data_IF_294743127580
#
_entry.id   IF_294743127580
#
_cell.length_a   1.000
_cell.length_b   1.000
_cell.length_c   1.000
_cell.angle_alpha   90.00
_cell.angle_beta   90.00
_cell.angle_gamma   90.00
#
_symmetry.space_group_name_H-M   'P 1'
#
loop_
_entity.id
_entity.type
_entity.pdbx_description
1 polymer ?
#
# COMPACT_ATOMS: atom_id res chain seq x y z
N UNK A 1 37.63 -18.39 24.84
CA UNK A 1 38.13 -18.92 23.39
C UNK A 1 36.65 -18.79 22.59
N UNK A 2 35.92 -20.40 23.50
CA UNK A 2 34.47 -20.13 22.19
C UNK A 2 33.67 -19.50 22.61
N UNK A 3 33.21 -18.78 23.52
CA UNK A 3 32.41 -17.36 23.48
C UNK A 3 32.81 -15.97 23.09
N UNK A 4 34.19 -15.85 23.08
CA UNK A 4 34.94 -15.10 22.27
C UNK A 4 34.93 -14.95 20.55
N UNK A 5 34.60 -16.07 20.47
CA UNK A 5 34.39 -16.25 19.13
C UNK A 5 32.92 -15.89 18.78
N UNK A 6 31.98 -16.60 19.32
CA UNK A 6 31.12 -17.06 19.20
C UNK A 6 29.99 -15.08 19.33
N UNK A 7 31.01 -13.99 20.01
CA UNK A 7 30.88 -12.56 20.36
C UNK A 7 31.15 -11.87 18.89
N UNK A 8 32.19 -12.29 18.69
CA UNK A 8 33.25 -11.47 17.78
C UNK A 8 32.06 -11.85 16.24
N UNK A 9 31.62 -13.08 16.27
CA UNK A 9 30.29 -13.68 15.30
C UNK A 9 29.26 -12.31 15.39
N UNK A 10 28.80 -12.21 16.05
CA UNK A 10 27.31 -11.24 16.89
C UNK A 10 27.55 -9.64 15.97
N UNK A 11 28.65 -9.62 16.80
CA UNK A 11 29.17 -8.12 16.09
C UNK A 11 29.15 -7.94 14.75
N UNK A 12 30.00 -8.97 14.00
CA UNK A 12 29.97 -8.59 12.78
C UNK A 12 28.45 -8.80 12.18
N UNK A 13 27.76 -9.93 12.50
CA UNK A 13 26.53 -9.61 11.83
C UNK A 13 25.48 -8.59 11.84
N UNK A 14 25.63 -7.99 13.70
CA UNK A 14 25.26 -6.77 13.64
C UNK A 14 25.85 -5.85 12.65
N UNK A 15 27.02 -5.40 12.33
CA UNK A 15 27.60 -4.99 11.51
C UNK A 15 26.93 -4.43 10.18
N UNK A 16 26.69 -6.31 9.78
CA UNK A 16 26.56 -5.98 8.39
C UNK A 16 24.71 -5.37 8.16
N UNK A 17 24.00 -5.60 9.42
CA UNK A 17 22.62 -4.87 9.51
C UNK A 17 22.69 -3.40 9.55
N UNK A 18 23.59 -3.01 9.94
CA UNK A 18 23.83 -1.80 10.08
C UNK A 18 24.37 -0.99 9.07
N UNK A 19 25.29 -1.42 8.07
CA UNK A 19 25.45 -0.82 6.98
C UNK A 19 24.59 -1.31 6.05
N UNK A 20 23.52 -2.09 5.91
CA UNK A 20 22.09 -2.03 4.81
C UNK A 20 22.21 -0.53 4.26
N UNK A 21 22.01 0.12 4.90
CA UNK A 21 22.00 1.64 3.98
C UNK A 21 22.53 2.62 4.82
N UNK A 22 23.77 3.44 4.02
CA UNK A 22 24.80 4.25 4.11
C UNK A 22 23.49 5.56 3.59
N UNK A 23 24.14 6.57 4.76
CA UNK A 23 23.57 7.60 4.56
C UNK A 23 24.02 8.50 3.78
N UNK A 24 22.99 8.87 2.64
CA UNK A 24 23.70 10.00 1.62
C UNK A 24 24.31 11.38 2.04
N UNK A 25 25.82 11.21 1.28
CA UNK A 25 26.34 12.82 1.53
C UNK A 25 25.36 14.11 1.16
N UNK A 26 24.93 13.75 0.37
CA UNK A 26 23.82 14.83 0.03
C UNK A 26 22.23 14.55 0.17
N UNK A 27 21.49 15.30 0.08
CA UNK A 27 19.71 15.07 -0.24
C UNK A 27 19.48 15.93 -1.13
N UNK A 28 18.82 15.62 -1.97
CA UNK A 28 17.92 16.10 -3.02
C UNK A 28 16.74 16.49 -2.85
N UNK A 29 16.01 17.40 -3.60
CA UNK A 29 14.45 17.16 -3.05
C UNK A 29 14.24 16.53 -4.51
N UNK A 30 12.79 15.65 -4.14
CA UNK A 30 11.84 14.90 -4.78
C UNK A 30 10.62 15.23 -4.61
N UNK A 31 10.63 16.44 -4.85
CA UNK A 31 9.21 17.38 -4.75
C UNK A 31 9.27 18.03 -5.77
N UNK A 32 8.60 17.29 -7.04
CA UNK A 32 9.03 17.92 -8.33
C UNK A 32 7.94 18.08 -9.09
N UNK A 33 7.10 18.66 -10.34
CA UNK A 33 6.12 18.35 -11.02
C UNK A 33 5.77 16.93 -11.83
N UNK A 34 6.96 16.18 -11.92
CA UNK A 34 6.63 14.52 -11.81
C UNK A 34 6.17 13.81 -11.17
N UNK A 35 6.61 14.21 -9.64
CA UNK A 35 5.99 13.78 -8.59
C UNK A 35 4.71 14.06 -8.23
N UNK A 36 4.34 15.21 -8.19
CA UNK A 36 2.92 15.66 -8.32
C UNK A 36 1.91 15.34 -9.64
N UNK A 37 2.20 15.21 -10.41
CA UNK A 37 1.35 14.43 -11.79
C UNK A 37 1.47 13.14 -11.59
N UNK A 38 2.27 12.32 -10.54
CA UNK A 38 1.63 10.85 -9.98
C UNK A 38 1.23 10.79 -8.83
N UNK A 39 0.88 11.81 -8.01
CA UNK A 39 0.38 12.19 -6.76
C UNK A 39 -1.22 11.98 -7.71
N UNK A 40 -0.90 12.67 -8.45
CA UNK A 40 -2.57 13.12 -9.11
C UNK A 40 -3.30 11.71 -10.02
N UNK A 41 -2.43 11.46 -10.43
CA UNK A 41 -2.48 9.91 -11.50
C UNK A 41 -3.37 8.51 -10.44
N UNK A 42 -2.63 8.70 -8.80
CA UNK A 42 -2.42 7.54 -8.01
C UNK A 42 -3.65 7.97 -7.36
N UNK A 43 -4.48 9.19 -7.15
CA UNK A 43 -5.55 9.77 -6.37
C UNK A 43 -6.76 9.62 -7.38
N UNK A 44 -6.80 9.35 -8.09
CA UNK A 44 -7.92 9.34 -9.98
C UNK A 44 -7.87 8.38 -10.37
N UNK A 45 -7.03 7.26 -10.42
CA UNK A 45 -6.60 6.28 -11.04
C UNK A 45 -6.45 4.98 -10.29
N UNK A 46 -5.56 5.20 -9.19
CA UNK A 46 -5.31 4.03 -8.56
C UNK A 46 -5.84 3.65 -7.56
N UNK A 47 -6.94 5.12 -6.53
CA UNK A 47 -7.45 5.26 -5.64
C UNK A 47 -8.75 4.75 -5.74
N UNK A 48 -9.69 5.03 -6.57
CA UNK A 48 -10.72 4.42 -7.36
C UNK A 48 -10.87 3.23 -7.94
N UNK A 49 -9.76 2.74 -8.27
CA UNK A 49 -9.87 1.24 -8.50
C UNK A 49 -9.56 0.56 -7.86
N UNK A 50 -8.62 0.53 -6.87
CA UNK A 50 -8.62 -0.21 -5.29
C UNK A 50 -10.19 -0.35 -4.59
N UNK A 51 -10.35 0.58 -4.62
CA UNK A 51 -11.67 0.86 -3.80
C UNK A 51 -12.58 -0.24 -4.68
N UNK A 52 -12.43 -0.21 -5.61
CA UNK A 52 -13.51 -0.78 -7.08
C UNK A 52 -13.15 -2.55 -6.15
N UNK A 53 -11.88 -2.85 -6.56
CA UNK A 53 -11.17 -3.95 -6.00
C UNK A 53 -11.75 -5.08 -5.03
N UNK A 54 -11.62 -3.81 -3.54
CA UNK A 54 -11.62 -3.92 -2.56
C UNK A 54 -13.50 -4.47 -2.36
N UNK A 55 -14.17 -3.58 -3.24
CA UNK A 55 -16.08 -4.20 -3.18
C UNK A 55 -15.99 -5.65 -3.68
N UNK A 56 -15.29 -5.90 -5.12
CA UNK A 56 -16.01 -6.64 -5.95
C UNK A 56 -14.87 -7.82 -5.45
N UNK A 57 -13.50 -8.15 -5.15
CA UNK A 57 -12.96 -9.12 -4.13
C UNK A 57 -13.06 -9.17 -3.29
N UNK A 58 -13.54 -8.62 -2.33
CA UNK A 58 -13.82 -8.21 -0.85
C UNK A 58 -12.84 -7.84 -0.26
N UNK A 59 -12.77 -7.66 0.74
CA UNK A 59 -11.82 -7.47 2.10
C UNK A 59 -10.05 -7.38 2.16
N UNK A 60 -9.85 -9.16 1.04
CA UNK A 60 -8.34 -9.14 1.41
C UNK A 60 -7.92 -8.17 -0.01
N UNK A 61 -7.62 -7.59 0.46
CA UNK A 61 -7.15 -5.81 -0.08
C UNK A 61 -5.66 -6.61 -1.06
N UNK A 62 -5.61 -6.47 -2.19
CA UNK A 62 -4.39 -5.68 -3.23
C UNK A 62 -3.64 -5.26 -2.47
N UNK A 63 -3.78 -4.62 -1.32
CA UNK A 63 -3.54 -3.46 -0.57
C UNK A 63 -1.90 -2.88 -0.62
N UNK A 64 -1.16 -3.56 0.38
CA UNK A 64 0.13 -3.12 -0.05
C UNK A 64 0.96 -3.36 -1.77
N UNK A 65 0.29 -4.32 -2.29
CA UNK A 65 1.06 -4.65 -3.75
C UNK A 65 0.34 -3.57 -4.74
N UNK A 66 -0.57 -2.91 -4.47
CA UNK A 66 -1.08 -2.22 -5.18
C UNK A 66 -0.10 -0.26 -5.17
N UNK A 67 0.30 -0.60 -4.27
CA UNK A 67 1.63 0.19 -4.13
C UNK A 67 2.41 0.34 -4.95
N UNK A 68 3.16 -0.65 -4.98
CA UNK A 68 4.41 -1.29 -5.66
C UNK A 68 3.98 -1.25 -6.94
N UNK A 69 3.25 -1.88 -7.90
CA UNK A 69 2.38 -1.71 -8.90
C UNK A 69 1.90 -0.61 -9.05
N UNK A 70 2.01 0.52 -8.08
CA UNK A 70 1.63 1.78 -9.18
C UNK A 70 2.75 2.75 -9.64
N UNK A 71 3.95 2.55 -8.46
CA UNK A 71 5.27 2.74 -9.00
C UNK A 71 5.59 1.98 -9.90
N UNK A 72 5.99 1.03 -10.49
CA UNK A 72 6.29 0.12 -11.49
C UNK A 72 5.48 1.12 -12.57
N UNK A 73 4.42 0.86 -13.04
CA UNK A 73 3.54 1.77 -13.96
C UNK A 73 4.01 3.19 -13.98
N UNK A 74 4.23 4.15 -13.11
CA UNK A 74 5.07 5.36 -13.21
C UNK A 74 6.12 5.52 -13.94
N UNK A 75 6.96 4.60 -13.20
CA UNK A 75 8.62 4.60 -13.76
C UNK A 75 8.39 4.03 -15.40
N UNK A 76 7.24 2.96 -15.73
CA UNK A 76 6.78 2.56 -17.12
C UNK A 76 6.29 3.71 -18.26
N UNK A 77 5.61 4.31 -17.68
CA UNK A 77 4.89 5.66 -18.25
C UNK A 77 6.32 6.58 -18.31
N UNK A 78 6.98 7.45 -17.51
CA UNK A 78 8.10 8.04 -17.47
C UNK A 78 9.31 7.51 -18.53
N UNK A 79 9.68 6.14 -18.62
CA UNK A 79 10.63 5.41 -19.63
C UNK A 79 9.79 5.76 -20.95
N UNK A 80 8.64 5.71 -21.55
CA UNK A 80 8.19 6.11 -22.30
C UNK A 80 7.68 7.41 -23.02
N UNK A 81 7.86 8.12 -22.15
CA UNK A 81 8.09 9.84 -22.23
C UNK A 81 9.07 10.07 -22.01
N UNK A 82 10.56 9.18 -22.32
CA UNK A 82 11.78 9.79 -22.33
C UNK A 82 11.94 10.54 -21.09
N UNK A 83 11.44 10.23 -19.89
CA UNK A 83 12.06 11.41 -18.81
C UNK A 83 12.40 10.20 -17.84
N UNK A 84 13.47 10.72 -17.09
CA UNK A 84 14.13 9.89 -15.69
C UNK A 84 13.65 10.56 -14.74
N UNK A 85 13.07 9.16 -14.07
CA UNK A 85 12.88 9.83 -12.31
C UNK A 85 14.37 9.80 -11.17
N UNK A 86 14.21 10.51 -10.59
CA UNK A 86 14.95 10.40 -9.51
C UNK A 86 14.79 9.98 -8.41
N UNK A 87 15.71 9.22 -7.46
CA UNK A 87 15.64 8.50 -6.32
C UNK A 87 14.74 9.02 -6.18
N UNK A 88 14.84 9.41 -5.39
CA UNK A 88 14.06 11.22 -4.54
C UNK A 88 12.92 11.07 -4.54
N UNK A 89 12.17 10.97 -6.37
CA UNK A 89 11.09 11.44 -6.68
C UNK A 89 10.04 9.96 -6.88
N UNK A 90 10.90 9.00 -6.93
CA UNK A 90 10.60 7.76 -6.59
C UNK A 90 10.30 7.33 -5.23
N UNK A 91 10.32 7.76 -4.33
CA UNK A 91 10.51 7.62 -2.87
C UNK A 91 9.12 8.25 -2.70
N UNK A 92 9.86 9.95 -2.82
CA UNK A 92 7.94 10.78 -2.77
C UNK A 92 6.84 10.15 -2.94
N UNK A 93 6.71 9.76 -4.51
CA UNK A 93 5.53 9.46 -5.11
C UNK A 93 5.05 7.38 -4.48
N UNK A 94 6.17 6.97 -4.17
CA UNK A 94 5.80 5.89 -3.25
C UNK A 94 5.21 5.99 -1.92
N UNK A 95 5.40 7.24 -0.92
CA UNK A 95 5.02 7.43 0.15
C UNK A 95 3.92 8.45 0.13
N UNK A 96 3.19 8.96 -1.02
CA UNK A 96 2.22 9.16 -1.34
C UNK A 96 1.28 8.60 -1.99
N UNK A 97 1.83 7.32 -2.95
CA UNK A 97 0.62 6.56 -2.87
C UNK A 97 0.57 5.78 -1.77
N UNK A 98 1.15 5.35 -1.05
CA UNK A 98 0.88 4.70 0.38
C UNK A 98 -0.09 5.43 0.82
N UNK A 99 0.14 6.99 1.17
CA UNK A 99 -0.91 7.92 2.03
C UNK A 99 -2.08 7.86 1.01
N UNK A 100 -2.26 7.78 0.25
CA UNK A 100 -3.44 7.83 -0.76
C UNK A 100 -4.29 6.58 -0.63
N UNK A 101 -3.31 5.77 -0.70
CA UNK A 101 -4.42 4.24 -0.65
C UNK A 101 -5.08 4.31 0.77
N UNK A 102 -4.09 4.53 1.71
CA UNK A 102 -4.32 4.47 3.03
C UNK A 102 -5.76 5.36 3.49
N UNK A 103 -7.16 5.59 2.36
CA UNK A 103 -7.93 6.41 2.42
C UNK A 103 -8.74 6.11 3.92
N UNK A 104 -8.57 7.01 4.71
CA UNK A 104 -9.72 6.30 6.11
C UNK A 104 -11.08 6.53 5.95
N UNK A 105 -11.49 7.23 4.81
CA UNK A 105 -12.92 6.79 4.36
C UNK A 105 -13.30 5.85 3.09
N UNK A 106 -12.18 4.56 3.01
CA UNK A 106 -12.51 3.61 2.57
C UNK A 106 -13.79 2.59 2.95
N UNK A 107 -13.68 2.72 4.26
CA UNK A 107 -14.73 1.43 5.31
C UNK A 107 -16.31 2.12 5.16
N UNK A 108 -16.14 4.03 4.85
CA UNK A 108 -17.32 4.31 4.40
C UNK A 108 -18.67 3.79 3.33
N UNK A 109 -18.20 3.04 2.42
CA UNK A 109 -18.24 2.91 1.06
C UNK A 109 -19.32 1.10 1.64
N UNK A 110 -18.02 0.51 2.66
CA UNK A 110 -18.66 -0.92 2.77
C UNK A 110 -19.52 -0.17 3.90
N UNK A 111 -19.24 -0.22 4.26
CA UNK A 111 -21.11 0.51 5.73
C UNK A 111 -21.87 1.17 4.73
N UNK A 112 -21.89 1.79 4.00
CA UNK A 112 -22.91 2.28 3.42
C UNK A 112 -23.55 0.71 2.45
N UNK A 113 -22.82 0.04 2.16
CA UNK A 113 -23.22 -1.20 1.30
C UNK A 113 -23.70 -2.24 1.87
N UNK A 114 -23.10 -2.21 3.70
CA UNK A 114 -23.79 -3.59 4.21
C UNK A 114 -24.84 -3.32 5.00
N UNK A 115 -25.44 -1.82 5.21
CA UNK A 115 -26.52 -1.69 5.88
C UNK A 115 -27.81 -1.65 4.73
N UNK A 116 -27.89 -1.16 3.58
CA UNK A 116 -28.36 -1.30 2.87
C UNK A 116 -28.63 -2.97 2.00
N UNK A 117 -27.88 -3.86 2.45
CA UNK A 117 -27.38 -4.92 2.00
C UNK A 117 -29.04 -5.87 2.30
N UNK A 118 -29.71 -6.87 1.26
CA UNK A 118 -30.51 -7.51 1.59
C UNK A 118 -30.65 -8.42 2.80
N UNK A 119 -29.35 -8.89 3.23
CA UNK A 119 -29.08 -9.84 4.02
C UNK A 119 -29.14 -8.74 5.30
N UNK A 120 -28.75 -7.80 5.59
CA UNK A 120 -28.99 -7.23 6.76
C UNK A 120 -30.29 -6.59 7.15
N UNK A 121 -30.40 -6.20 5.82
CA UNK A 121 -32.45 -5.85 6.33
C UNK A 121 -33.17 -7.07 6.22
N UNK A 122 -33.18 -8.29 5.64
CA UNK A 122 -34.25 -9.20 5.99
C UNK A 122 -33.58 -10.16 7.34
N UNK A 123 -32.51 -9.97 7.90
CA UNK A 123 -32.13 -10.55 8.74
C UNK A 123 -32.55 -9.22 10.33
N UNK A 124 -33.08 -8.25 10.02
CA UNK A 124 -33.35 -6.99 11.24
C UNK A 124 -32.16 -6.47 11.51
N UNK A 125 -30.79 -6.85 11.27
CA UNK A 125 -29.36 -6.29 11.53
C UNK A 125 -29.29 -4.78 11.36
N UNK A 126 -29.92 -4.01 9.86
CA UNK A 126 -29.42 -2.87 9.70
C UNK A 126 -30.71 -1.99 10.29
N UNK A 127 -31.71 -2.43 11.39
CA UNK A 127 -32.17 -1.24 12.15
C UNK A 127 -31.42 -1.28 13.61
N UNK A 128 -30.17 -2.42 13.99
CA UNK A 128 -29.69 -2.47 15.37
C UNK A 128 -28.34 -2.00 14.98
N UNK A 129 -28.33 -0.98 13.53
CA UNK A 129 -26.96 -0.37 13.42
C UNK A 129 -26.79 0.73 13.87
N UNK A 130 -25.71 1.45 14.86
CA UNK A 130 -26.03 2.70 14.91
C UNK A 130 -25.83 4.11 14.41
N UNK A 131 -26.12 5.00 14.47
CA UNK A 131 -25.77 6.32 13.35
C UNK A 131 -23.90 5.95 12.89
N UNK A 132 -23.66 6.68 13.96
CA UNK A 132 -21.93 6.96 14.16
C UNK A 132 -21.29 5.54 13.31
N UNK A 133 -22.30 4.37 12.96
CA UNK A 133 -20.99 3.63 12.01
C UNK A 133 -21.60 3.84 10.42
N UNK A 134 -23.05 4.23 9.84
CA UNK A 134 -23.91 4.40 8.79
C UNK A 134 -24.75 4.82 9.14
N UNK A 135 -25.40 6.04 8.55
CA UNK A 135 -26.83 6.24 8.26
C UNK A 135 -27.92 5.71 8.62
N UNK A 136 -29.26 5.41 9.41
CA UNK A 136 -30.02 4.36 8.95
C UNK A 136 -30.86 4.37 7.29
N UNK A 137 -31.18 3.27 6.86
CA UNK A 137 -31.36 3.00 5.58
C UNK A 137 -32.48 4.13 5.09
N UNK A 138 -33.03 4.98 6.04
CA UNK A 138 -34.16 5.72 5.52
C UNK A 138 -33.58 7.13 5.08
N UNK A 139 -32.23 7.23 5.41
CA UNK A 139 -31.51 8.41 5.87
C UNK A 139 -31.44 8.82 3.53
N UNK A 140 -32.05 10.06 3.53
CA UNK A 140 -31.90 10.93 2.57
C UNK A 140 -30.48 10.94 1.64
N UNK A 141 -29.18 10.49 2.43
CA UNK A 141 -27.62 10.58 2.34
C UNK A 141 -27.95 9.98 1.21
N UNK A 142 -28.49 9.13 0.81
CA UNK A 142 -27.89 7.26 -0.07
C UNK A 142 -28.26 8.18 -1.37
N UNK A 143 -29.70 8.78 -1.11
CA UNK A 143 -30.43 9.36 -2.74
C UNK A 143 -29.45 10.20 -3.49
N UNK A 144 -28.65 11.22 -2.73
CA UNK A 144 -27.71 12.05 -3.20
C UNK A 144 -26.20 11.78 -3.60
N UNK A 145 -26.26 10.66 -2.78
CA UNK A 145 -24.97 9.52 -2.79
C UNK A 145 -23.55 10.47 -2.62
N UNK A 146 -23.77 11.08 -0.88
CA UNK A 146 -23.22 11.80 -0.96
C UNK A 146 -22.76 11.85 0.57
N UNK A 147 -21.38 11.51 1.17
CA UNK A 147 -20.88 11.88 2.36
C UNK A 147 -21.29 12.89 3.15
N UNK A 148 -20.93 14.28 2.73
CA UNK A 148 -20.87 15.33 3.18
C UNK A 148 -22.37 15.98 4.02
N UNK A 149 -23.71 14.95 4.04
CA UNK A 149 -24.59 14.56 4.71
C UNK A 149 -24.41 14.94 5.62
N UNK A 150 -25.17 15.72 6.63
CA UNK A 150 -25.05 15.64 8.13
C UNK A 150 -25.25 14.33 8.64
N UNK A 151 -26.12 13.40 7.87
CA UNK A 151 -26.09 11.83 8.71
C UNK A 151 -24.63 11.19 8.77
N UNK A 152 -24.02 11.44 8.03
CA UNK A 152 -22.57 10.83 7.87
C UNK A 152 -21.82 11.22 9.06
N UNK A 153 -21.93 12.81 9.53
CA UNK A 153 -21.03 13.65 10.38
C UNK A 153 -20.51 12.28 11.20
N UNK A 154 -21.33 12.09 12.43
CA UNK A 154 -21.04 10.67 13.12
C UNK A 154 -19.65 9.46 12.86
N UNK A 155 -20.23 9.29 11.60
CA UNK A 155 -19.27 8.06 11.15
C UNK A 155 -17.73 8.82 10.33
N UNK A 156 -17.90 9.82 9.59
CA UNK A 156 -16.74 10.65 9.31
C UNK A 156 -15.85 11.10 10.53
N UNK A 157 -16.47 11.47 11.28
CA UNK A 157 -16.03 11.94 12.80
C UNK A 157 -15.10 10.77 13.14
N UNK A 158 -15.71 9.68 13.54
CA UNK A 158 -15.24 8.62 13.98
C UNK A 158 -13.99 8.32 13.17
N UNK A 159 -14.41 8.25 11.75
CA UNK A 159 -12.66 7.57 11.00
C UNK A 159 -11.78 8.99 11.21
N UNK A 160 -12.17 9.94 11.32
CA UNK A 160 -11.25 11.43 11.33
C UNK A 160 -10.19 10.79 12.47
N UNK A 161 -11.08 10.83 13.62
CA UNK A 161 -10.81 10.87 15.24
C UNK A 161 -9.78 9.07 15.21
N UNK A 162 -10.09 8.46 14.85
CA UNK A 162 -9.42 7.05 14.97
C UNK A 162 -7.78 7.00 13.92
N UNK A 163 -8.38 7.69 12.57
CA UNK A 163 -6.63 7.72 11.83
C UNK A 163 -6.21 8.44 13.14
N UNK A 164 -6.71 9.75 13.34
CA UNK A 164 -5.28 10.93 13.97
C UNK A 164 -5.16 10.21 15.12
N UNK A 165 -5.52 9.33 15.95
CA UNK A 165 -5.51 8.57 17.03
C UNK A 165 -4.86 6.95 16.65
N UNK A 166 -5.10 6.82 15.70
CA UNK A 166 -3.79 5.94 14.74
C UNK A 166 -2.83 6.35 14.36
N UNK A 167 -2.61 7.30 13.89
CA UNK A 167 -0.79 8.08 13.50
C UNK A 167 0.02 8.58 15.09
N UNK A 168 -0.71 8.99 15.97
CA UNK A 168 -0.09 8.54 17.66
C UNK A 168 0.02 7.42 17.51
N UNK A 169 -0.62 6.96 17.97
CA UNK A 169 -0.08 5.62 18.55
C UNK A 169 1.29 4.88 17.55
N UNK A 170 0.70 4.93 15.79
CA UNK A 170 2.20 4.62 15.14
C UNK A 170 3.34 5.17 15.19
N UNK A 171 3.35 6.45 15.60
CA UNK A 171 4.64 7.23 15.92
C UNK A 171 5.29 6.89 16.98
N UNK A 172 4.50 6.78 18.45
CA UNK A 172 4.69 6.32 19.87
C UNK A 172 5.09 4.91 19.91
N UNK A 173 4.50 4.01 18.92
CA UNK A 173 4.87 2.25 19.36
C UNK A 173 6.20 2.12 18.33
N UNK A 174 6.23 3.17 17.61
CA UNK A 174 7.48 2.99 16.36
C UNK A 174 8.67 3.77 17.29
N UNK A 175 8.58 5.09 18.13
CA UNK A 175 9.76 5.04 18.91
C UNK A 175 9.92 4.56 20.14
N UNK A 176 8.37 3.23 21.01
CA UNK A 176 8.84 3.53 21.79
C UNK A 176 9.90 1.85 21.08
N UNK A 177 9.68 1.22 20.22
CA UNK A 177 10.27 -0.31 19.71
C UNK A 177 11.73 0.67 19.38
N UNK A 178 11.63 1.48 18.57
CA UNK A 178 13.14 2.02 18.44
C UNK A 178 13.58 2.35 19.31
N UNK A 179 13.59 2.95 20.42
CA UNK A 179 13.99 3.01 21.99
C UNK A 179 14.40 1.82 22.30
N UNK A 180 13.50 0.89 22.82
CA UNK A 180 14.40 -0.20 23.15
C UNK A 180 15.02 -1.00 22.39
N UNK A 181 14.87 -1.36 21.00
CA UNK A 181 16.01 -2.26 20.50
C UNK A 181 17.16 -1.24 20.18
N UNK A 182 17.16 0.05 19.98
CA UNK A 182 18.12 0.44 19.99
C UNK A 182 19.37 0.79 20.91
N UNK A 183 18.74 1.18 21.96
CA UNK A 183 19.35 1.84 23.18
C UNK A 183 19.56 0.77 24.50
N UNK A 184 18.37 -0.25 24.67
CA UNK A 184 18.72 -1.05 25.49
C UNK A 184 18.76 -2.39 25.01
N UNK A 185 18.68 -2.94 23.87
CA UNK A 185 19.31 -3.76 23.24
C UNK A 185 20.23 -4.12 22.50
N UNK A 186 20.68 -2.16 21.87
CA UNK A 186 21.57 -1.93 21.25
C UNK A 186 22.18 -2.83 20.04
N UNK A 187 20.74 -3.14 19.16
CA UNK A 187 20.47 -4.09 18.22
C UNK A 187 20.23 -3.36 16.80
N UNK A 188 20.64 -3.11 15.44
CA UNK A 188 19.78 -2.85 13.97
C UNK A 188 18.91 -2.96 14.12
N UNK A 189 18.08 -1.26 14.37
CA UNK A 189 16.50 -1.77 13.89
C UNK A 189 15.87 -2.60 12.75
N UNK A 190 15.03 -3.28 12.83
CA UNK A 190 14.89 -4.43 11.95
C UNK A 190 14.46 -4.66 10.65
N UNK A 191 13.58 -3.13 10.14
CA UNK A 191 12.66 -3.26 9.14
C UNK A 191 12.91 -1.95 8.05
N UNK A 192 13.71 -0.77 8.87
CA UNK A 192 13.46 0.81 7.86
C UNK A 192 14.31 0.40 6.53
N UNK A 193 15.75 -0.14 6.97
CA UNK A 193 16.49 -0.18 5.44
C UNK A 193 15.93 -1.15 4.48
N UNK A 194 14.69 -2.26 4.69
CA UNK A 194 14.30 -3.24 3.43
C UNK A 194 13.72 -2.66 2.80
N UNK A 195 12.50 -2.03 3.17
CA UNK A 195 11.58 -0.98 2.28
C UNK A 195 12.06 -0.10 1.57
N UNK A 196 13.43 0.90 1.88
CA UNK A 196 13.91 1.80 1.16
C UNK A 196 15.02 0.93 0.20
N UNK A 197 15.59 0.11 0.28
CA UNK A 197 16.35 -1.02 -0.50
C UNK A 197 15.17 -1.32 -1.48
N UNK A 198 13.81 -1.57 -1.12
CA UNK A 198 13.13 -2.14 -2.20
C UNK A 198 12.97 -0.79 -3.46
N UNK A 199 12.68 0.34 -3.08
CA UNK A 199 12.69 1.66 -3.80
C UNK A 199 13.53 2.04 -4.66
N UNK A 200 14.84 2.03 -4.16
CA UNK A 200 16.09 2.69 -4.40
C UNK A 200 16.00 0.91 -5.49
N UNK A 201 16.08 0.10 -5.37
CA UNK A 201 16.22 -0.80 -6.24
C UNK A 201 15.33 -0.49 -7.67
N UNK A 202 14.01 -0.18 -7.57
CA UNK A 202 13.36 -0.14 -8.69
C UNK A 202 14.32 1.42 -9.38
N UNK A 203 14.51 2.39 -8.84
CA UNK A 203 15.27 3.72 -9.34
C UNK A 203 16.25 2.92 -10.08
N UNK A 204 17.23 2.21 -9.62
CA UNK A 204 18.63 2.20 -10.10
C UNK A 204 18.22 1.14 -11.51
N UNK A 205 17.41 0.45 -11.03
CA UNK A 205 16.49 -0.34 -12.70
C UNK A 205 16.02 1.11 -13.65
N UNK A 206 15.32 1.76 -12.83
CA UNK A 206 15.22 2.78 -13.93
C UNK A 206 16.09 3.48 -14.40
N UNK A 207 17.40 3.78 -14.01
CA UNK A 207 17.98 4.86 -14.22
C UNK A 207 19.03 3.70 -15.41
N UNK A 208 18.80 2.46 -15.41
CA UNK A 208 19.73 1.80 -16.17
C UNK A 208 21.19 0.96 -16.01
N UNK A 209 21.47 1.61 -14.80
CA UNK A 209 22.54 0.76 -14.54
C UNK A 209 22.82 -0.14 -13.89
N UNK A 210 21.51 -1.10 -13.75
CA UNK A 210 21.85 -2.67 -14.08
C UNK A 210 22.26 -3.10 -14.80
N UNK A 211 22.35 -2.38 -16.69
CA UNK A 211 23.53 -3.22 -17.65
C UNK A 211 24.71 -3.24 -17.41
N UNK A 212 25.34 -2.99 -16.63
CA UNK A 212 26.42 -2.68 -16.46
C UNK A 212 27.40 -3.35 -15.30
N UNK A 213 26.35 -4.06 -14.09
CA UNK A 213 27.06 -4.39 -13.15
C UNK A 213 26.96 -6.17 -13.50
N UNK A 214 28.06 -7.00 -13.50
CA UNK A 214 28.37 -8.27 -14.05
C UNK A 214 27.34 -9.09 -13.06
N UNK A 215 27.09 -10.25 -13.67
CA UNK A 215 26.57 -11.62 -13.75
C UNK A 215 26.39 -11.73 -11.68
N UNK A 216 24.69 -12.57 -11.91
CA UNK A 216 24.65 -13.42 -10.96
C UNK A 216 23.43 -12.76 -9.99
N UNK A 217 23.04 -12.12 -9.38
CA UNK A 217 22.40 -11.54 -8.30
C UNK A 217 20.94 -10.91 -9.32
N UNK A 218 21.37 -10.25 -10.20
CA UNK A 218 20.10 -9.40 -11.24
C UNK A 218 19.33 -10.86 -11.56
N UNK A 219 19.39 -11.89 -11.53
CA UNK A 219 19.05 -13.22 -12.66
C UNK A 219 18.26 -13.13 -11.41
N UNK A 220 18.36 -14.05 -10.31
CA UNK A 220 17.48 -14.32 -9.06
C UNK A 220 16.11 -13.66 -9.55
N UNK A 221 16.45 -12.26 -8.37
CA UNK A 221 15.34 -11.27 -8.42
C UNK A 221 14.40 -11.34 -9.37
N UNK A 222 15.15 -11.42 -10.86
CA UNK A 222 14.11 -11.77 -11.58
C UNK A 222 13.60 -12.49 -12.28
N UNK A 223 13.56 -13.59 -11.95
CA UNK A 223 13.16 -15.07 -11.41
C UNK A 223 12.32 -15.03 -10.37
N UNK A 224 12.47 -14.92 -9.59
CA UNK A 224 11.38 -14.62 -8.15
C UNK A 224 10.24 -13.92 -8.52
N UNK A 225 10.51 -12.56 -9.24
CA UNK A 225 9.25 -11.62 -9.69
C UNK A 225 8.37 -12.00 -11.04
N UNK A 226 9.57 -13.01 -11.83
CA UNK A 226 8.41 -13.56 -12.82
C UNK A 226 8.01 -14.75 -12.43
N UNK A 227 8.01 -15.36 -11.64
CA UNK A 227 7.12 -16.94 -10.68
C UNK A 227 6.29 -16.22 -10.45
N UNK A 228 6.40 -15.46 -9.53
CA UNK A 228 5.52 -14.64 -8.53
C UNK A 228 4.27 -13.79 -9.57
N UNK A 229 5.00 -13.41 -10.64
CA UNK A 229 4.00 -12.53 -11.08
C UNK A 229 3.22 -13.56 -11.96
N UNK A 230 3.83 -14.81 -13.06
CA UNK A 230 2.83 -16.04 -13.38
C UNK A 230 2.12 -16.45 -13.05
N UNK A 231 2.39 -16.75 -11.08
CA UNK A 231 0.98 -17.48 -10.49
C UNK A 231 0.16 -16.86 -10.20
N UNK A 232 0.55 -14.85 -9.59
CA UNK A 232 -0.42 -14.57 -9.45
C UNK A 232 -1.29 -13.69 -10.50
N UNK A 233 -0.79 -14.17 -11.88
CA UNK A 233 -1.87 -13.98 -13.37
C UNK A 233 -2.51 -14.93 -13.03
N UNK A 234 -2.19 -15.84 -13.20
CA UNK A 234 -2.95 -17.33 -13.03
C UNK A 234 -4.21 -17.59 -12.27
N UNK A 235 -3.35 -16.93 -10.91
CA UNK A 235 -4.59 -16.99 -10.03
C UNK A 235 -5.50 -15.97 -10.40
N UNK A 236 -5.12 -14.52 -10.73
CA UNK A 236 -5.80 -13.68 -10.73
C UNK A 236 -6.71 -13.93 -12.14
N UNK A 237 -6.60 -14.48 -12.96
CA UNK A 237 -7.30 -15.03 -13.82
C UNK A 237 -8.38 -15.78 -13.70
N UNK A 238 -8.35 -17.16 -13.08
CA UNK A 238 -9.11 -18.15 -12.49
C UNK A 238 -10.38 -17.28 -11.50
N UNK A 239 -9.70 -16.50 -10.58
CA UNK A 239 -10.79 -15.90 -9.53
C UNK A 239 -11.30 -14.69 -9.66
N UNK A 240 -10.59 -13.75 -10.74
CA UNK A 240 -11.08 -12.36 -11.23
C UNK A 240 -12.15 -12.33 -12.27
N UNK A 241 -10.56 -12.61 -13.84
CA UNK A 241 -11.05 -12.68 -14.70
C UNK A 241 -12.14 -13.72 -15.74
N UNK A 242 -12.09 -15.02 -14.82
CA UNK A 242 -13.18 -15.86 -15.19
C UNK A 242 -14.31 -15.42 -14.97
N UNK A 243 -14.88 -15.04 -13.55
CA UNK A 243 -16.17 -14.38 -13.26
C UNK A 243 -16.68 -13.46 -13.90
N UNK A 244 -15.63 -12.50 -14.20
CA UNK A 244 -15.89 -10.96 -14.39
C UNK A 244 -16.15 -10.89 -15.63
N UNK A 245 -15.73 -12.01 -16.70
CA UNK A 245 -15.93 -12.42 -18.34
C UNK A 245 -16.98 -13.32 -18.60
N UNK A 246 -17.58 -13.96 -17.71
CA UNK A 246 -18.76 -15.27 -17.87
C UNK A 246 -19.54 -14.42 -17.45
N UNK A 247 -19.74 -13.93 -16.28
CA UNK A 247 -20.80 -12.94 -16.12
C UNK A 247 -21.47 -11.93 -17.03
N UNK A 248 -20.37 -10.73 -17.33
CA UNK A 248 -20.36 -10.08 -18.40
C UNK A 248 -21.02 -10.45 -19.98
N UNK A 249 -20.88 -11.76 -20.36
CA UNK A 249 -20.50 -12.43 -21.45
C UNK A 249 -22.61 -13.35 -21.30
N UNK A 250 -22.91 -13.84 -20.19
CA UNK A 250 -23.54 -14.77 -20.57
C UNK A 250 -24.70 -14.54 -19.33
N UNK A 251 -24.01 -13.34 -18.79
CA UNK A 251 -25.29 -12.93 -17.54
C UNK A 251 -25.26 -13.71 -16.69
N UNK A 252 -24.33 -14.63 -16.34
CA UNK A 252 -24.28 -15.66 -14.95
C UNK A 252 -22.60 -15.75 -14.63
N UNK A 253 -22.68 -15.02 -13.51
CA UNK A 253 -20.73 -15.13 -13.00
C UNK A 253 -20.80 -16.86 -13.01
N UNK A 254 -19.97 -17.67 -13.44
CA UNK A 254 -19.71 -18.82 -13.27
C UNK A 254 -18.37 -18.71 -12.01
N UNK A 255 -18.70 -18.95 -10.89
CA UNK A 255 -18.02 -19.27 -9.68
C UNK A 255 -18.28 -20.82 -9.16
#
# INVERSE_FOLDING_TARGET
MADEVKKQKLDSELEEFRNLMEVPDTFEEGFRWSSLLGAVFVAFLMVPGALYMGLLAGPVSIGPAAQWVTVILFIEVAKRAQQQLSKQELFVLFWMAGAAMAVPFRGLLWNQFFINSDAAIKQGIAEGIPSWYAPPPTSESYEIRSFLHPDWYGAVALVVIGTFVGQIQSVFAGYMLFRITSDIEKLPFPMAPMGAQGILALAEDAEGKNRKSDSGESSWRWRAFSIGGAIGLGWGAIFLLLPTVSGALTGRAIQ
#
